data_IF_564654705782
#
_entry.id   IF_564654705782
#
_cell.length_a   1.000
_cell.length_b   1.000
_cell.length_c   1.000
_cell.angle_alpha   90.00
_cell.angle_beta   90.00
_cell.angle_gamma   90.00
#
_symmetry.space_group_name_H-M   'P 1'
#
loop_
_entity.id
_entity.type
_entity.pdbx_description
1 polymer ?
#
# COMPACT_ATOMS: atom_id res chain seq x y z
N UNK A 1 -103.80 -109.39 12.34
CA UNK A 1 -104.20 -108.20 11.36
C UNK A 1 -103.80 -107.23 12.34
N UNK A 2 -103.04 -106.14 11.78
CA UNK A 2 -103.70 -105.45 10.71
C UNK A 2 -101.98 -104.92 10.27
N UNK A 3 -101.66 -105.35 8.71
CA UNK A 3 -101.01 -104.76 7.71
C UNK A 3 -101.41 -103.19 7.12
N UNK A 4 -100.71 -102.13 8.16
CA UNK A 4 -101.28 -101.03 7.51
C UNK A 4 -100.53 -100.46 6.77
N UNK A 5 -101.08 -100.21 5.37
CA UNK A 5 -100.80 -100.41 3.93
C UNK A 5 -100.46 -98.48 3.74
N UNK A 6 -99.27 -98.36 3.72
CA UNK A 6 -98.31 -96.80 3.47
C UNK A 6 -99.13 -96.49 2.69
N UNK A 7 -99.86 -94.96 3.03
CA UNK A 7 -100.49 -94.00 1.68
C UNK A 7 -98.97 -93.38 0.04
N UNK A 8 -100.02 -93.77 -0.71
CA UNK A 8 -99.43 -93.52 -1.90
C UNK A 8 -98.59 -91.92 -1.98
N UNK A 9 -99.06 -91.37 -1.06
CA UNK A 9 -98.22 -89.86 -1.07
C UNK A 9 -96.88 -89.35 -0.64
N UNK A 10 -96.55 -90.04 0.36
CA UNK A 10 -95.40 -89.89 0.86
C UNK A 10 -94.28 -90.46 0.44
N UNK A 11 -94.28 -91.64 -0.77
CA UNK A 11 -93.40 -92.21 -2.04
C UNK A 11 -93.45 -91.16 -2.66
N UNK A 12 -93.92 -90.04 -3.26
CA UNK A 12 -93.81 -89.63 -4.52
C UNK A 12 -93.26 -87.90 -4.13
N UNK A 13 -93.38 -87.41 -2.68
CA UNK A 13 -93.03 -86.45 -2.47
C UNK A 13 -91.56 -86.75 -1.82
N UNK A 14 -90.92 -87.58 -1.13
CA UNK A 14 -89.39 -87.97 -1.03
C UNK A 14 -88.52 -88.37 -2.40
N UNK A 15 -89.35 -89.08 -3.61
CA UNK A 15 -88.23 -88.96 -4.47
C UNK A 15 -88.05 -87.21 -5.10
N UNK A 16 -89.46 -86.49 -5.05
CA UNK A 16 -89.01 -85.09 -5.87
C UNK A 16 -87.57 -84.31 -5.10
N UNK A 17 -87.95 -84.35 -3.66
CA UNK A 17 -86.82 -83.76 -2.71
C UNK A 17 -85.61 -84.35 -2.52
N UNK A 18 -85.43 -85.71 -3.44
CA UNK A 18 -83.89 -86.18 -3.76
C UNK A 18 -83.56 -85.64 -4.96
N UNK A 19 -84.22 -85.45 -5.96
CA UNK A 19 -83.87 -84.61 -7.06
C UNK A 19 -83.46 -83.52 -7.29
N UNK A 20 -84.00 -82.93 -6.05
CA UNK A 20 -84.04 -81.04 -6.06
C UNK A 20 -82.53 -81.30 -4.98
N UNK A 21 -82.24 -81.69 -4.18
CA UNK A 21 -81.11 -81.79 -3.12
C UNK A 21 -79.87 -82.24 -4.56
N UNK A 22 -80.27 -82.99 -5.83
CA UNK A 22 -79.07 -84.00 -6.69
C UNK A 22 -78.88 -82.56 -7.29
N UNK A 23 -79.95 -81.76 -7.76
CA UNK A 23 -79.93 -80.55 -8.61
C UNK A 23 -79.21 -79.50 -8.25
N UNK A 24 -79.33 -79.18 -6.94
CA UNK A 24 -78.87 -78.33 -6.14
C UNK A 24 -77.42 -78.70 -5.56
N UNK A 25 -76.95 -79.82 -5.02
CA UNK A 25 -75.75 -80.34 -5.05
C UNK A 25 -74.75 -79.69 -6.47
N UNK A 26 -75.24 -80.37 -7.85
CA UNK A 26 -74.38 -80.17 -8.90
C UNK A 26 -74.45 -78.48 -9.11
N UNK A 27 -75.32 -78.10 -8.65
CA UNK A 27 -75.63 -76.56 -9.00
C UNK A 27 -74.24 -76.10 -8.20
N UNK A 28 -74.02 -76.12 -6.76
CA UNK A 28 -72.44 -75.85 -6.28
C UNK A 28 -71.52 -75.82 -6.40
N UNK A 29 -71.29 -77.36 -7.19
CA UNK A 29 -70.13 -78.04 -7.40
C UNK A 29 -69.88 -76.95 -8.55
N UNK A 30 -70.87 -76.60 -9.89
CA UNK A 30 -70.26 -75.81 -11.18
C UNK A 30 -69.79 -74.47 -10.13
N UNK A 31 -70.86 -74.04 -9.03
CA UNK A 31 -70.03 -72.41 -8.95
C UNK A 31 -68.89 -72.79 -8.06
N UNK A 32 -68.45 -73.70 -7.18
CA UNK A 32 -67.31 -73.95 -6.57
C UNK A 32 -65.82 -73.75 -7.75
N UNK A 33 -66.01 -74.94 -8.54
CA UNK A 33 -65.36 -74.86 -9.79
C UNK A 33 -64.87 -74.05 -10.62
N UNK A 34 -66.07 -73.06 -11.22
CA UNK A 34 -66.05 -71.64 -11.14
C UNK A 34 -65.33 -70.79 -10.67
N UNK A 35 -65.60 -70.58 -9.42
CA UNK A 35 -65.14 -69.73 -8.00
C UNK A 35 -63.65 -70.10 -8.36
N UNK A 36 -63.12 -71.03 -7.99
CA UNK A 36 -61.88 -71.45 -7.87
C UNK A 36 -60.74 -71.27 -9.32
N UNK A 37 -61.44 -71.39 -10.53
CA UNK A 37 -60.67 -70.97 -11.59
C UNK A 37 -60.39 -69.68 -12.12
N UNK A 38 -61.30 -68.66 -11.16
CA UNK A 38 -60.73 -67.64 -11.23
C UNK A 38 -60.41 -66.74 -10.19
N UNK A 39 -59.34 -67.42 -9.21
CA UNK A 39 -58.07 -67.17 -8.27
C UNK A 39 -57.10 -67.21 -9.51
N UNK A 40 -56.40 -65.41 -9.54
CA UNK A 40 -55.52 -64.98 -10.19
C UNK A 40 -54.22 -66.04 -9.25
N UNK A 41 -53.32 -66.41 -10.23
CA UNK A 41 -51.52 -67.15 -9.90
C UNK A 41 -51.42 -65.91 -9.16
N UNK A 42 -50.30 -66.23 -8.48
CA UNK A 42 -49.58 -66.05 -7.26
C UNK A 42 -47.69 -65.58 -8.07
N UNK A 43 -47.36 -64.56 -7.26
CA UNK A 43 -46.23 -63.67 -7.61
C UNK A 43 -45.26 -64.01 -8.74
N UNK A 44 -44.57 -63.58 -9.71
CA UNK A 44 -44.15 -64.13 -10.70
C UNK A 44 -42.45 -64.97 -9.92
N UNK A 45 -42.34 -65.91 -10.35
CA UNK A 45 -40.96 -66.61 -9.82
C UNK A 45 -39.81 -66.60 -11.02
N UNK A 46 -38.67 -65.92 -10.40
CA UNK A 46 -37.75 -66.26 -11.01
C UNK A 46 -36.54 -67.22 -11.32
N UNK A 47 -35.92 -67.56 -12.07
CA UNK A 47 -35.16 -68.59 -12.33
C UNK A 47 -33.85 -68.10 -11.66
N UNK A 48 -33.60 -68.67 -10.67
CA UNK A 48 -32.04 -68.41 -9.58
C UNK A 48 -30.88 -68.52 -10.58
N UNK A 49 -31.03 -69.16 -12.09
CA UNK A 49 -29.94 -68.97 -12.77
C UNK A 49 -29.84 -67.89 -13.44
N UNK A 50 -31.10 -67.40 -13.58
CA UNK A 50 -30.75 -65.47 -14.12
C UNK A 50 -30.28 -65.08 -12.87
N UNK A 51 -30.25 -64.97 -11.59
CA UNK A 51 -30.02 -63.92 -11.37
C UNK A 51 -28.78 -63.76 -10.76
N UNK A 52 -27.35 -62.81 -10.67
CA UNK A 52 -26.94 -62.62 -9.76
C UNK A 52 -26.69 -61.68 -8.42
N UNK A 53 -26.74 -62.91 -7.15
CA UNK A 53 -26.90 -62.40 -6.15
C UNK A 53 -25.61 -62.23 -5.35
N UNK A 54 -25.36 -61.17 -4.41
CA UNK A 54 -24.05 -61.05 -3.85
C UNK A 54 -24.53 -60.09 -2.80
N UNK A 55 -23.60 -60.07 -1.40
CA UNK A 55 -24.13 -59.97 -0.20
C UNK A 55 -23.60 -58.20 -0.01
N UNK A 56 -24.27 -57.67 0.58
CA UNK A 56 -24.01 -56.35 0.87
C UNK A 56 -23.34 -55.76 2.45
N UNK A 57 -22.07 -54.99 1.87
CA UNK A 57 -21.41 -55.10 3.01
C UNK A 57 -21.68 -53.43 3.26
N UNK A 58 -21.38 -53.04 4.79
CA UNK A 58 -21.73 -51.54 4.40
C UNK A 58 -19.92 -51.21 5.34
N UNK A 59 -19.77 -49.96 4.66
CA UNK A 59 -18.32 -49.48 4.24
C UNK A 59 -18.66 -48.01 4.01
N UNK A 60 -17.42 -46.60 4.27
CA UNK A 60 -17.22 -45.82 3.32
C UNK A 60 -17.27 -46.14 2.10
N UNK A 61 -18.23 -45.57 1.37
CA UNK A 61 -18.60 -45.31 -0.08
C UNK A 61 -17.60 -43.91 -0.39
N UNK A 62 -16.35 -43.95 -0.90
CA UNK A 62 -15.66 -42.69 -1.36
C UNK A 62 -16.18 -42.34 -2.81
N UNK A 63 -17.45 -41.25 -2.95
CA UNK A 63 -17.41 -40.54 -4.06
C UNK A 63 -16.74 -39.97 -4.58
N UNK A 64 -15.87 -40.32 -5.70
CA UNK A 64 -15.02 -39.08 -6.12
C UNK A 64 -15.56 -38.43 -7.55
N UNK A 65 -15.57 -37.40 -7.45
CA UNK A 65 -15.96 -36.37 -8.40
C UNK A 65 -15.48 -35.52 -9.40
N UNK A 66 -14.87 -36.07 -10.61
CA UNK A 66 -14.13 -35.36 -11.24
C UNK A 66 -14.94 -33.99 -11.90
N UNK A 67 -14.06 -32.90 -11.47
CA UNK A 67 -14.54 -31.76 -12.23
C UNK A 67 -13.54 -31.12 -12.70
N UNK A 68 -14.07 -30.23 -13.88
CA UNK A 68 -12.57 -29.77 -14.58
C UNK A 68 -12.80 -28.02 -13.87
N UNK A 69 -11.69 -27.58 -13.71
CA UNK A 69 -11.75 -26.31 -13.19
C UNK A 69 -10.42 -25.61 -13.39
N UNK A 70 -10.49 -24.26 -13.71
CA UNK A 70 -9.69 -23.38 -14.03
C UNK A 70 -8.55 -22.90 -13.16
N UNK A 71 -7.24 -22.67 -13.32
CA UNK A 71 -5.96 -21.86 -12.30
C UNK A 71 -6.57 -20.38 -12.55
N UNK A 72 -6.95 -19.69 -12.18
CA UNK A 72 -6.89 -18.33 -12.09
C UNK A 72 -6.17 -17.27 -11.09
N UNK A 73 -5.22 -16.17 -11.52
CA UNK A 73 -4.39 -15.79 -10.47
C UNK A 73 -5.14 -15.23 -9.37
N UNK A 74 -4.82 -15.41 -8.45
CA UNK A 74 -5.10 -14.70 -7.02
C UNK A 74 -5.46 -13.06 -7.17
N UNK A 75 -4.40 -13.09 -7.46
CA UNK A 75 -4.37 -11.49 -7.65
C UNK A 75 -3.79 -10.57 -8.98
N UNK A 76 -4.35 -9.61 -9.64
CA UNK A 76 -4.27 -9.44 -10.57
C UNK A 76 -3.75 -7.60 -10.35
N UNK A 77 -3.36 -7.13 -10.78
CA UNK A 77 -2.77 -5.40 -10.52
C UNK A 77 -2.72 -4.65 -12.01
N UNK A 78 -2.94 -3.52 -12.15
CA UNK A 78 -3.45 -2.61 -13.09
C UNK A 78 -1.93 -1.69 -13.30
N UNK A 79 -0.93 -1.66 -14.12
CA UNK A 79 0.30 -0.95 -13.69
C UNK A 79 -0.05 0.36 -15.12
N UNK A 80 -0.62 1.42 -14.23
CA UNK A 80 -0.43 2.66 -15.14
C UNK A 80 0.60 3.09 -15.17
N UNK A 81 1.05 4.32 -15.76
CA UNK A 81 1.93 5.13 -16.41
C UNK A 81 1.87 6.48 -15.40
N UNK A 82 2.57 6.74 -14.60
CA UNK A 82 2.08 7.87 -13.74
C UNK A 82 2.48 9.45 -14.27
N UNK A 83 3.31 9.22 -15.16
CA UNK A 83 3.82 10.70 -15.95
C UNK A 83 3.41 10.61 -17.64
N UNK A 84 2.39 11.14 -17.52
CA UNK A 84 2.37 11.00 -19.76
C UNK A 84 3.55 11.22 -20.59
N UNK A 85 3.48 10.20 -21.57
CA UNK A 85 4.55 10.19 -22.50
C UNK A 85 4.13 9.15 -23.72
N UNK A 86 5.15 9.21 -24.52
CA UNK A 86 4.73 9.01 -25.81
C UNK A 86 5.46 7.09 -25.69
N UNK A 87 5.02 6.06 -26.10
CA UNK A 87 5.55 4.70 -25.78
C UNK A 87 6.57 4.86 -26.93
N UNK A 88 8.04 4.69 -26.51
CA UNK A 88 9.06 4.80 -27.40
C UNK A 88 9.22 3.27 -27.43
N UNK A 89 9.25 2.46 -26.49
CA UNK A 89 9.80 0.89 -27.11
C UNK A 89 9.04 0.30 -25.75
N UNK A 90 8.59 -1.06 -26.01
CA UNK A 90 8.08 -2.10 -25.35
C UNK A 90 9.09 -3.08 -25.25
N UNK A 91 9.76 -3.32 -24.24
CA UNK A 91 11.35 -4.54 -23.94
C UNK A 91 9.75 -5.81 -23.99
N UNK A 92 9.31 -5.65 -23.04
CA UNK A 92 8.64 -7.16 -22.74
C UNK A 92 7.29 -7.31 -22.75
N UNK A 93 7.10 -9.01 -23.64
CA UNK A 93 5.80 -9.03 -24.30
C UNK A 93 5.07 -9.97 -23.04
N UNK A 94 3.63 -10.05 -23.41
CA UNK A 94 2.95 -11.08 -22.03
C UNK A 94 3.53 -12.55 -22.03
N UNK A 95 3.55 -12.85 -20.50
CA UNK A 95 4.47 -14.13 -20.71
C UNK A 95 5.55 -14.44 -20.04
N UNK A 96 6.81 -12.96 -20.29
CA UNK A 96 7.64 -12.97 -19.76
C UNK A 96 7.42 -12.83 -18.22
N UNK A 97 8.64 -13.78 -17.26
CA UNK A 97 8.70 -13.86 -15.65
C UNK A 97 9.53 -12.34 -15.84
N UNK A 98 9.46 -11.22 -14.71
CA UNK A 98 9.83 -10.30 -14.10
C UNK A 98 10.34 -10.12 -12.63
N UNK A 99 11.02 -9.39 -12.64
CA UNK A 99 11.21 -8.79 -11.27
C UNK A 99 10.90 -7.98 -10.82
N UNK A 100 10.61 -7.37 -9.79
CA UNK A 100 10.29 -5.88 -9.28
C UNK A 100 10.42 -4.86 -9.85
N UNK A 101 12.01 -4.50 -10.38
CA UNK A 101 13.04 -3.41 -10.95
C UNK A 101 13.06 -3.43 -12.40
N UNK A 102 12.43 -4.75 -13.19
CA UNK A 102 12.28 -5.33 -14.47
C UNK A 102 11.29 -4.19 -14.99
N UNK A 103 12.32 -3.20 -16.36
CA UNK A 103 11.76 -2.59 -16.93
C UNK A 103 10.87 -2.66 -18.11
N UNK A 104 9.39 -2.68 -18.12
CA UNK A 104 8.40 -3.18 -19.40
C UNK A 104 8.00 -2.28 -20.64
N UNK A 105 8.13 -1.12 -20.26
CA UNK A 105 7.67 -0.36 -21.41
C UNK A 105 9.01 0.89 -21.02
N UNK A 106 9.04 1.57 -21.78
CA UNK A 106 9.91 2.77 -21.63
C UNK A 106 8.88 4.13 -22.87
N UNK A 107 8.80 5.14 -21.88
CA UNK A 107 8.25 6.11 -22.27
C UNK A 107 9.37 7.61 -22.70
N UNK A 108 8.95 8.22 -23.73
CA UNK A 108 9.48 9.34 -23.80
C UNK A 108 8.46 10.58 -23.86
N UNK A 109 8.77 12.04 -23.41
CA UNK A 109 8.21 12.87 -23.05
C UNK A 109 9.42 14.31 -23.13
N UNK A 110 9.74 14.67 -24.68
CA UNK A 110 10.43 15.85 -24.85
C UNK A 110 10.25 17.06 -23.70
N UNK A 111 8.88 17.53 -23.29
CA UNK A 111 8.70 18.85 -22.35
C UNK A 111 9.07 18.19 -20.91
N UNK A 112 8.87 17.19 -20.66
CA UNK A 112 9.82 17.01 -19.25
C UNK A 112 11.06 16.75 -18.99
N UNK A 113 11.49 16.46 -19.95
CA UNK A 113 13.09 16.28 -20.15
C UNK A 113 13.65 18.22 -20.27
N UNK A 114 13.06 18.78 -20.66
CA UNK A 114 12.80 20.15 -20.88
C UNK A 114 12.90 20.96 -19.80
N UNK A 115 11.82 20.39 -18.70
CA UNK A 115 11.31 21.13 -17.49
C UNK A 115 12.46 20.44 -16.28
N UNK A 116 12.90 19.48 -16.23
CA UNK A 116 14.29 18.45 -15.94
C UNK A 116 15.05 19.74 -16.00
N UNK A 117 15.52 20.51 -17.14
CA UNK A 117 16.74 21.00 -17.28
C UNK A 117 16.13 22.63 -17.27
N UNK A 118 15.76 22.67 -17.10
CA UNK A 118 14.80 24.42 -16.52
C UNK A 118 14.86 24.33 -15.28
N UNK A 119 14.32 23.46 -14.42
CA UNK A 119 14.60 23.18 -12.84
C UNK A 119 15.91 22.82 -12.12
N UNK A 120 16.57 21.78 -13.07
CA UNK A 120 18.08 21.98 -12.86
C UNK A 120 19.47 23.22 -12.61
N UNK A 121 18.92 24.19 -13.91
CA UNK A 121 19.32 25.30 -14.32
C UNK A 121 18.94 26.38 -12.88
N UNK A 122 17.54 26.41 -13.15
CA UNK A 122 16.99 27.12 -11.90
C UNK A 122 17.57 26.45 -10.36
N UNK A 123 17.73 25.71 -9.88
CA UNK A 123 18.49 25.01 -8.98
C UNK A 123 19.92 25.82 -8.75
N UNK A 124 21.00 25.69 -9.94
CA UNK A 124 21.76 26.31 -10.29
C UNK A 124 22.03 27.03 -9.59
N UNK A 125 20.99 28.35 -10.05
CA UNK A 125 21.23 29.52 -9.98
C UNK A 125 20.49 30.00 -8.97
N UNK A 126 19.92 29.41 -8.09
CA UNK A 126 19.77 29.43 -6.56
C UNK A 126 20.54 29.45 -5.71
N UNK A 127 21.67 28.69 -6.14
CA UNK A 127 22.44 27.73 -5.35
C UNK A 127 23.83 28.75 -5.92
N UNK A 128 24.07 29.71 -6.71
CA UNK A 128 24.95 30.24 -6.82
C UNK A 128 24.76 31.82 -6.05
N UNK A 129 23.40 32.34 -6.64
CA UNK A 129 22.71 33.44 -5.55
C UNK A 129 23.07 33.08 -3.79
N UNK A 130 23.01 32.40 -3.47
CA UNK A 130 23.34 32.04 -2.22
C UNK A 130 24.61 31.78 -1.79
N UNK A 131 25.56 31.60 -2.60
CA UNK A 131 26.77 31.60 -2.90
C UNK A 131 27.34 32.57 -2.80
N UNK A 132 26.82 33.54 -3.85
CA UNK A 132 27.12 35.60 -4.31
C UNK A 132 27.38 36.04 -2.99
N UNK A 133 25.70 35.60 -2.02
CA UNK A 133 25.02 36.56 -0.84
C UNK A 133 26.07 36.47 0.07
N UNK A 134 26.53 34.66 0.38
CA UNK A 134 27.42 34.72 2.06
C UNK A 134 28.51 34.92 1.63
N UNK A 135 29.34 35.22 0.33
CA UNK A 135 30.55 36.01 0.22
C UNK A 135 30.83 37.18 0.06
N UNK A 136 29.50 37.84 -0.08
CA UNK A 136 29.16 39.55 -0.04
C UNK A 136 29.14 39.54 1.67
N UNK A 137 28.32 39.02 1.99
CA UNK A 137 28.02 39.05 3.69
C UNK A 137 29.50 38.69 4.59
N UNK A 138 30.47 37.58 4.06
CA UNK A 138 31.20 37.65 4.29
C UNK A 138 32.48 38.79 4.39
N UNK A 139 32.47 38.88 3.27
CA UNK A 139 33.37 40.45 2.78
C UNK A 139 32.94 41.58 3.92
N UNK A 140 31.75 41.44 4.39
CA UNK A 140 31.08 42.68 4.89
C UNK A 140 31.69 42.73 6.55
N UNK A 141 31.21 41.11 6.91
CA UNK A 141 31.90 41.01 8.24
C UNK A 141 33.34 41.34 8.57
N UNK A 142 34.13 41.13 7.28
CA UNK A 142 35.83 41.26 7.25
C UNK A 142 36.26 42.92 7.42
N UNK A 143 35.52 43.23 6.90
CA UNK A 143 35.50 44.93 6.74
C UNK A 143 35.03 45.18 7.99
N UNK A 144 34.01 44.81 9.29
CA UNK A 144 33.57 45.16 10.54
C UNK A 144 34.73 44.85 11.00
N UNK A 145 35.33 43.66 11.12
CA UNK A 145 36.24 43.03 11.72
C UNK A 145 37.98 43.67 11.97
N UNK A 146 38.22 44.41 10.94
CA UNK A 146 38.98 45.05 10.08
C UNK A 146 39.14 46.90 10.87
N UNK A 147 37.62 47.18 10.95
CA UNK A 147 37.53 48.41 11.34
C UNK A 147 37.73 48.51 12.86
N UNK A 148 37.29 46.69 13.25
CA UNK A 148 37.28 46.64 15.15
C UNK A 148 38.49 46.70 15.67
N UNK A 149 39.16 45.96 14.95
CA UNK A 149 40.70 45.93 14.69
C UNK A 149 41.43 47.06 14.91
N UNK A 150 41.54 47.96 14.15
CA UNK A 150 42.27 49.49 13.83
C UNK A 150 41.68 50.36 14.72
N UNK A 151 40.58 50.53 15.67
CA UNK A 151 40.17 51.13 16.90
C UNK A 151 40.81 50.23 17.74
N UNK A 152 40.87 49.21 17.73
CA UNK A 152 41.52 48.95 19.31
C UNK A 152 43.14 48.89 19.35
N UNK A 153 43.65 48.55 17.94
CA UNK A 153 45.03 49.26 17.67
C UNK A 153 45.67 50.79 18.07
N UNK A 154 44.67 51.26 17.89
CA UNK A 154 44.27 52.65 18.02
C UNK A 154 43.84 52.89 19.48
N UNK A 155 43.38 52.62 20.43
CA UNK A 155 43.11 52.28 21.68
C UNK A 155 44.43 51.76 22.55
N UNK A 156 45.02 50.63 22.32
CA UNK A 156 46.34 50.38 22.45
C UNK A 156 47.12 51.17 22.95
N UNK A 157 47.30 51.74 21.43
CA UNK A 157 48.64 52.61 21.41
C UNK A 157 48.42 54.13 22.23
N UNK A 158 47.05 54.62 22.39
CA UNK A 158 46.56 55.70 23.36
C UNK A 158 46.83 55.48 25.17
N UNK A 159 46.37 54.04 25.10
CA UNK A 159 46.36 53.62 26.31
C UNK A 159 48.03 53.74 26.63
N UNK A 160 49.30 53.03 25.86
CA UNK A 160 50.64 53.01 26.38
C UNK A 160 51.21 54.10 26.57
N UNK A 161 50.17 55.50 25.67
CA UNK A 161 50.84 56.97 25.27
C UNK A 161 50.29 57.43 26.81
N UNK A 162 49.44 57.12 27.06
CA UNK A 162 48.74 57.88 28.68
C UNK A 162 49.53 57.04 29.69
N UNK A 163 49.73 55.57 29.94
CA UNK A 163 50.52 55.01 31.02
C UNK A 163 51.94 56.02 31.34
N UNK A 164 52.96 56.44 29.73
CA UNK A 164 53.64 56.97 29.78
C UNK A 164 53.92 58.15 30.65
N UNK A 165 52.91 58.96 30.39
CA UNK A 165 52.63 60.43 30.46
C UNK A 165 52.26 60.15 31.56
N UNK A 166 51.09 59.58 32.61
CA UNK A 166 51.18 59.50 33.57
C UNK A 166 52.73 59.04 34.83
N UNK A 167 52.73 58.56 34.55
CA UNK A 167 54.94 58.59 34.43
C UNK A 167 55.46 59.96 34.86
N UNK A 168 55.62 60.05 33.55
CA UNK A 168 55.88 61.85 33.59
C UNK A 168 55.42 62.93 34.18
N UNK A 169 53.99 62.26 35.22
CA UNK A 169 53.02 63.47 35.75
C UNK A 169 53.71 63.21 37.26
N UNK A 170 53.81 61.87 37.45
CA UNK A 170 54.45 61.69 38.79
C UNK A 170 55.65 62.21 38.86
N UNK A 171 56.23 62.40 38.10
CA UNK A 171 57.56 62.98 37.74
C UNK A 171 58.05 64.37 37.78
N UNK A 172 57.01 65.28 37.37
CA UNK A 172 56.71 66.55 37.52
C UNK A 172 56.62 67.16 36.20
N UNK A 173 57.05 66.35 35.05
CA UNK A 173 57.81 67.04 33.85
C UNK A 173 56.40 67.09 32.83
N UNK A 174 54.97 66.61 33.06
CA UNK A 174 53.87 67.22 32.49
C UNK A 174 52.89 67.53 33.21
N UNK A 175 52.07 68.44 32.24
CA UNK A 175 50.64 68.94 33.42
C UNK A 175 49.48 68.23 33.16
N UNK A 176 48.62 68.51 34.58
CA UNK A 176 48.02 67.68 35.20
C UNK A 176 46.89 67.57 33.72
N UNK A 177 46.33 68.89 33.31
CA UNK A 177 45.35 68.62 32.18
C UNK A 177 46.01 68.52 31.05
N UNK A 178 47.25 67.95 30.52
CA UNK A 178 47.40 67.07 29.45
C UNK A 178 47.42 65.62 30.19
N UNK A 179 47.77 64.79 30.86
CA UNK A 179 46.90 63.80 31.44
C UNK A 179 45.45 63.45 31.15
N UNK A 180 44.91 64.38 31.91
CA UNK A 180 43.15 64.16 31.72
C UNK A 180 43.17 64.42 30.13
N UNK A 181 43.53 64.99 29.27
CA UNK A 181 43.48 64.79 28.10
C UNK A 181 43.64 63.98 27.47
N UNK A 182 44.82 62.85 27.80
CA UNK A 182 45.16 61.57 27.39
C UNK A 182 44.11 60.39 27.82
N UNK A 183 43.67 60.75 29.22
CA UNK A 183 42.91 60.08 29.76
C UNK A 183 41.26 60.35 29.34
N UNK A 184 40.71 61.50 29.24
CA UNK A 184 39.56 61.77 27.45
C UNK A 184 39.64 60.83 26.46
N UNK A 185 40.75 61.01 25.72
CA UNK A 185 41.25 60.34 24.55
C UNK A 185 40.63 58.58 25.12
N UNK A 186 41.65 58.29 25.65
CA UNK A 186 41.60 56.38 26.23
C UNK A 186 40.03 56.02 26.40
N UNK A 187 39.46 57.06 27.05
CA UNK A 187 37.80 56.49 27.53
C UNK A 187 37.25 56.90 26.28
N UNK A 188 36.93 57.71 25.59
CA UNK A 188 36.59 57.83 23.89
C UNK A 188 36.83 56.33 23.69
N UNK A 189 38.15 56.15 23.03
CA UNK A 189 38.84 55.16 22.21
C UNK A 189 38.11 53.94 22.85
N UNK A 190 38.20 53.40 23.97
CA UNK A 190 37.18 52.24 24.50
C UNK A 190 35.73 52.35 24.96
N UNK A 191 35.10 53.51 24.63
CA UNK A 191 33.78 53.16 24.28
C UNK A 191 33.80 53.27 22.62
N UNK A 192 34.34 53.58 21.91
CA UNK A 192 34.35 53.38 20.63
C UNK A 192 34.14 51.59 20.13
N UNK A 193 35.54 51.29 20.70
CA UNK A 193 35.73 49.88 20.44
C UNK A 193 34.80 48.90 21.50
N UNK A 194 34.03 49.25 22.30
CA UNK A 194 32.98 48.64 23.01
C UNK A 194 31.96 48.67 21.91
N UNK A 195 31.53 49.74 21.22
CA UNK A 195 30.38 50.06 20.21
C UNK A 195 30.97 48.76 19.11
N UNK A 196 32.30 48.53 18.51
CA UNK A 196 32.46 48.48 17.97
C UNK A 196 32.46 47.23 17.42
N UNK A 197 32.97 46.06 18.84
CA UNK A 197 32.84 44.76 18.90
C UNK A 197 31.19 43.99 19.07
N UNK A 198 30.51 44.89 19.73
CA UNK A 198 28.95 45.06 19.79
C UNK A 198 28.37 44.65 18.48
N UNK A 199 28.82 45.85 17.40
CA UNK A 199 28.38 46.08 16.27
C UNK A 199 28.85 44.42 15.43
N UNK A 200 29.96 44.18 15.35
CA UNK A 200 30.70 42.77 14.67
C UNK A 200 29.52 41.54 15.53
N UNK A 201 29.38 41.69 17.20
CA UNK A 201 28.47 40.05 17.67
C UNK A 201 27.13 40.39 16.70
N UNK A 202 26.82 41.31 16.49
CA UNK A 202 25.15 41.76 16.18
C UNK A 202 25.19 41.26 14.85
N UNK A 203 26.66 41.66 14.00
CA UNK A 203 26.57 41.54 12.46
C UNK A 203 26.15 39.72 12.18
N UNK A 204 27.61 39.09 12.99
CA UNK A 204 27.92 37.62 12.96
C UNK A 204 26.29 36.72 13.47
N UNK A 205 25.77 37.15 14.33
CA UNK A 205 24.62 36.76 14.56
C UNK A 205 23.71 36.73 13.67
N UNK A 206 23.53 37.79 13.17
CA UNK A 206 22.69 38.29 11.68
C UNK A 206 23.10 37.51 10.48
N UNK A 207 24.36 37.31 10.30
CA UNK A 207 24.29 36.20 8.94
C UNK A 207 23.72 35.13 8.93
N UNK A 208 23.18 34.71 9.84
CA UNK A 208 22.37 33.49 9.71
C UNK A 208 20.87 33.76 9.39
N UNK A 209 20.10 34.87 9.89
CA UNK A 209 18.90 34.73 9.61
C UNK A 209 18.87 35.53 8.65
N UNK A 210 20.03 36.14 7.14
CA UNK A 210 19.98 36.78 6.63
C UNK A 210 20.39 35.55 5.41
N UNK A 211 20.95 34.36 5.43
CA UNK A 211 21.33 33.23 5.09
C UNK A 211 19.90 32.82 4.65
N UNK A 212 18.91 32.40 6.09
CA UNK A 212 18.14 31.50 6.08
C UNK A 212 17.08 31.52 4.79
N UNK A 213 16.54 32.63 4.42
CA UNK A 213 15.18 32.86 3.01
C UNK A 213 16.39 32.37 1.96
N UNK A 214 17.49 32.30 1.78
CA UNK A 214 18.61 32.21 0.46
C UNK A 214 18.46 30.68 0.29
N UNK A 215 18.61 29.72 1.38
CA UNK A 215 19.03 28.61 2.06
C UNK A 215 17.26 27.50 1.45
N UNK A 216 16.69 28.60 2.36
CA UNK A 216 15.10 28.00 1.82
C UNK A 216 14.89 28.01 0.15
N UNK A 217 15.21 29.00 -0.35
CA UNK A 217 15.05 29.25 -1.64
C UNK A 217 15.57 28.17 -2.01
N UNK A 218 16.64 27.63 -2.36
CA UNK A 218 17.74 26.37 -3.03
C UNK A 218 16.93 25.62 -2.53
N UNK A 219 16.82 25.10 -0.94
CA UNK A 219 15.87 23.73 -0.97
C UNK A 219 14.78 23.56 -1.70
N UNK A 220 13.63 24.78 -2.00
CA UNK A 220 12.98 24.81 -2.85
C UNK A 220 13.16 24.16 -4.12
N UNK A 221 13.96 25.24 -4.58
CA UNK A 221 14.17 24.83 -5.96
C UNK A 221 14.56 23.27 -6.54
N UNK A 222 15.37 22.51 -5.12
CA UNK A 222 16.52 21.31 -5.18
C UNK A 222 15.04 20.44 -5.56
N UNK A 223 14.06 20.82 -4.43
CA UNK A 223 12.62 19.63 -3.93
C UNK A 223 11.92 19.64 -5.23
N UNK A 224 11.64 20.78 -6.03
CA UNK A 224 11.05 20.89 -7.49
C UNK A 224 12.04 20.06 -8.68
N UNK A 225 13.50 20.24 -8.33
CA UNK A 225 14.29 19.55 -9.37
C UNK A 225 14.13 17.89 -9.22
N UNK A 226 14.23 17.76 -7.70
CA UNK A 226 14.28 15.97 -7.66
C UNK A 226 12.90 15.19 -7.76
N UNK A 227 11.87 16.31 -7.72
CA UNK A 227 10.27 16.03 -8.24
C UNK A 227 10.26 15.89 -9.99
N UNK A 228 10.96 16.58 -10.53
CA UNK A 228 11.06 16.29 -12.40
C UNK A 228 11.57 15.04 -12.25
N UNK A 229 12.68 14.77 -11.64
CA UNK A 229 13.71 13.63 -11.76
C UNK A 229 13.30 12.69 -11.50
N UNK A 230 12.48 12.32 -10.67
CA UNK A 230 11.45 11.53 -10.57
C UNK A 230 10.48 11.16 -11.73
N UNK A 231 9.87 12.26 -11.65
CA UNK A 231 8.69 12.24 -13.08
C UNK A 231 9.61 11.62 -13.98
N UNK A 232 10.90 11.90 -14.38
CA UNK A 232 11.42 11.42 -15.38
C UNK A 232 11.87 9.72 -15.65
N UNK A 233 12.19 9.09 -14.11
CA UNK A 233 12.72 8.23 -13.97
C UNK A 233 11.08 7.03 -14.23
N UNK A 234 10.02 7.76 -13.84
CA UNK A 234 8.94 7.16 -13.94
C UNK A 234 8.51 6.96 -15.18
N UNK A 235 9.03 7.27 -16.18
CA UNK A 235 9.00 6.87 -17.52
C UNK A 235 9.33 5.47 -18.02
N UNK A 236 10.37 5.22 -17.44
CA UNK A 236 10.66 3.83 -17.12
C UNK A 236 9.98 3.25 -16.42
N UNK A 237 8.58 2.82 -16.81
CA UNK A 237 7.71 1.80 -16.36
C UNK A 237 8.04 0.20 -15.79
N UNK A 238 8.12 0.01 -14.38
CA UNK A 238 8.14 -0.94 -13.63
C UNK A 238 7.70 -1.99 -13.60
N UNK A 239 7.99 -3.16 -13.38
CA UNK A 239 7.28 -4.23 -13.18
C UNK A 239 6.98 -4.04 -11.83
N UNK A 240 6.98 -3.65 -10.37
CA UNK A 240 6.79 -3.47 -8.84
C UNK A 240 6.67 -4.63 -8.38
N UNK A 241 6.36 -5.89 -8.80
CA UNK A 241 6.15 -7.01 -8.39
C UNK A 241 7.02 -8.18 -8.97
N UNK A 242 7.65 -9.30 -8.38
CA UNK A 242 7.96 -10.55 -9.08
C UNK A 242 6.70 -11.29 -9.89
#
# INVERSE_FOLDING_TARGET
MVDIARSSDVVRKKKIRRALYGGAALLVIILITVGVSRLKPAAPSVDRATVWIDTVKKGSMIRQVRGSGTLVPEEIRWIPATTQGRVEKILLRPGANVTPDTVILELTNPELRQSVMDAQLGFGSAQAAYQNRKAELESQLLNQESDAANIEATFKQAALTLEANEQLYKDGLVSELQVKGFRGQVDELKNRLAIARKRLAIATEGVKSQLAPQMAEVDQRRANYELRVRQLDDLKVKAGMP
#
